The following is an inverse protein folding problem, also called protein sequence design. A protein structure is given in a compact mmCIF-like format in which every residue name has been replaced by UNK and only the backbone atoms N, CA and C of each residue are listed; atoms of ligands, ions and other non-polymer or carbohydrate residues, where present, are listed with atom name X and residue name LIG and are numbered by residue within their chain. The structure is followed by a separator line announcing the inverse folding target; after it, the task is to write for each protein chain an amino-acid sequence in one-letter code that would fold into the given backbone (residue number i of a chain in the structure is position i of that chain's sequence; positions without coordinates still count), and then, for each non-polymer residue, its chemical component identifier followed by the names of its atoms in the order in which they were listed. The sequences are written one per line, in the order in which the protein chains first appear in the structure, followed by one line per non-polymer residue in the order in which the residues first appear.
data_IF_945755616208
#
_entry.id   IF_945755616208
#
_cell.length_a   1.000
_cell.length_b   1.000
_cell.length_c   1.000
_cell.angle_alpha   90.00
_cell.angle_beta   90.00
_cell.angle_gamma   90.00
#
_symmetry.space_group_name_H-M   'P 1'
#
loop_
_entity.id
_entity.type
_entity.pdbx_description
1 polymer ?
#
# COMPACT_ATOMS: atom_id res chain seq x y z
N UNK A 1 -14.33 -9.36 -10.83
CA UNK A 1 -14.63 -8.79 -10.30
C UNK A 1 -13.33 -8.09 -10.33
N UNK A 2 -13.20 -6.84 -11.01
CA UNK A 2 -12.05 -5.99 -10.63
C UNK A 2 -11.79 -5.15 -9.32
N UNK A 3 -10.86 -5.11 -8.62
CA UNK A 3 -10.70 -4.00 -7.49
C UNK A 3 -9.27 -3.35 -7.71
N UNK A 4 -9.30 -2.35 -6.84
CA UNK A 4 -8.02 -1.37 -6.73
C UNK A 4 -7.52 -1.50 -4.86
N UNK A 5 -5.93 -1.35 -5.14
CA UNK A 5 -5.56 -1.30 -3.66
C UNK A 5 -4.80 0.33 -3.64
N UNK A 6 -5.30 1.20 -3.11
CA UNK A 6 -4.55 2.62 -3.48
C UNK A 6 -3.55 2.55 -1.73
N UNK A 7 -2.62 3.15 -1.95
CA UNK A 7 -1.64 3.50 -0.82
C UNK A 7 -0.54 4.50 -1.48
N UNK A 8 0.24 5.05 -0.20
CA UNK A 8 1.50 6.04 -0.78
C UNK A 8 2.34 4.69 -0.37
N UNK A 9 2.54 3.73 0.24
CA UNK A 9 3.86 2.48 0.26
C UNK A 9 4.96 3.03 0.13
N UNK A 10 5.53 3.90 1.04
CA UNK A 10 6.82 4.93 1.21
C UNK A 10 6.92 4.08 2.75
N UNK A 11 8.03 2.95 2.69
CA UNK A 11 8.09 2.14 1.41
C UNK A 11 6.96 0.88 1.95
N UNK A 12 6.68 0.08 1.10
CA UNK A 12 5.36 -0.99 1.16
C UNK A 12 5.85 -1.99 2.52
N UNK A 13 5.04 -2.62 3.03
CA UNK A 13 5.75 -3.25 4.57
C UNK A 13 5.01 -4.80 3.76
N UNK A 14 5.36 -5.48 5.05
CA UNK A 14 4.52 -7.12 5.35
C UNK A 14 3.03 -7.20 5.36
N UNK A 15 2.41 -5.95 5.62
CA UNK A 15 1.24 -5.92 6.48
C UNK A 15 0.35 -5.24 4.96
N UNK A 16 1.16 -4.46 4.20
CA UNK A 16 0.59 -3.81 2.66
C UNK A 16 0.59 -5.50 2.08
N UNK A 17 1.72 -5.89 2.49
CA UNK A 17 1.96 -7.39 1.13
C UNK A 17 0.58 -8.64 1.68
N UNK A 18 0.53 -8.56 2.86
CA UNK A 18 -0.38 -9.15 3.32
C UNK A 18 -2.33 -8.98 2.20
N UNK A 19 -2.28 -7.91 2.50
CA UNK A 19 -3.94 -7.03 1.89
C UNK A 19 -3.68 -7.39 0.73
N UNK A 20 -1.92 -7.30 0.05
CA UNK A 20 -2.14 -7.59 -1.59
C UNK A 20 -2.87 -9.46 -1.87
N UNK A 21 -1.94 -9.90 -0.82
CA UNK A 21 -1.64 -11.25 -1.27
C UNK A 21 -3.57 -11.99 -1.00
N UNK A 22 -3.98 -11.10 -0.09
CA UNK A 22 -5.17 -11.84 0.59
C UNK A 22 -6.42 -11.44 -0.69
N UNK A 23 -6.04 -10.17 -1.36
CA UNK A 23 -7.33 -9.54 -1.98
C UNK A 23 -6.98 -10.16 -3.30
N UNK A 24 -5.94 -10.84 -4.14
CA UNK A 24 -5.57 -11.19 -5.36
C UNK A 24 -6.28 -12.69 -5.37
N UNK A 25 -6.29 -12.92 -3.92
CA UNK A 25 -7.09 -14.26 -3.74
C UNK A 25 -8.46 -14.36 -4.29
N UNK A 26 -9.26 -13.13 -3.76
CA UNK A 26 -10.52 -12.50 -3.67
C UNK A 26 -11.29 -11.97 -5.10
N UNK A 27 -10.32 -11.55 -5.54
CA UNK A 27 -10.75 -10.54 -6.97
C UNK A 27 -9.95 -11.16 -8.14
N UNK A 28 -10.52 -11.17 -9.49
CA UNK A 28 -10.20 -11.19 -10.48
C UNK A 28 -9.10 -10.87 -11.07
N UNK A 29 -8.62 -9.39 -11.00
CA UNK A 29 -7.71 -8.63 -11.00
C UNK A 29 -7.88 -7.66 -9.84
N UNK A 30 -6.64 -7.54 -9.53
CA UNK A 30 -5.75 -6.43 -8.28
C UNK A 30 -4.86 -5.39 -8.54
N UNK A 31 -5.82 -4.13 -8.98
CA UNK A 31 -4.68 -2.62 -9.48
C UNK A 31 -4.28 -2.10 -8.37
N UNK A 32 -2.93 -2.15 -7.96
CA UNK A 32 -2.14 -1.67 -6.72
C UNK A 32 -1.99 -0.26 -7.23
N UNK A 33 -2.44 0.71 -6.44
CA UNK A 33 -2.38 2.67 -6.89
C UNK A 33 -0.85 2.81 -6.16
N UNK A 34 -0.32 2.73 -6.46
CA UNK A 34 0.79 4.07 -5.65
C UNK A 34 0.20 5.54 -5.98
N UNK A 35 -0.62 6.07 -5.12
CA UNK A 35 -1.19 7.56 -5.02
C UNK A 35 0.21 8.47 -4.64
N UNK A 36 0.36 9.39 -5.64
CA UNK A 36 1.57 10.55 -5.48
C UNK A 36 0.51 11.46 -4.98
N UNK A 37 0.80 12.43 -4.10
CA UNK A 37 0.47 13.13 -3.45
C UNK A 37 2.00 14.80 -3.30
N UNK A 38 1.63 15.69 -4.12
CA UNK A 38 2.74 16.34 -4.29
C UNK A 38 2.89 17.24 -2.76
N UNK A 39 2.21 17.18 -2.12
CA UNK A 39 2.12 17.90 -0.65
C UNK A 39 2.69 16.93 0.60
N UNK A 40 3.21 15.60 0.16
CA UNK A 40 3.98 14.35 0.78
C UNK A 40 5.24 14.45 0.60
N UNK A 41 6.13 14.67 1.22
CA UNK A 41 7.41 14.18 1.29
C UNK A 41 7.73 12.90 1.75
N UNK A 42 8.18 11.85 0.67
CA UNK A 42 7.73 10.94 0.36
C UNK A 42 9.54 10.21 0.64
N UNK A 43 9.73 9.20 1.51
CA UNK A 43 11.31 8.58 1.26
C UNK A 43 11.53 8.26 -0.03
N UNK A 44 10.81 7.60 -1.09
CA UNK A 44 11.71 7.09 -2.30
C UNK A 44 10.78 7.78 -2.88
N UNK A 45 10.85 7.50 -4.60
CA UNK A 45 10.01 8.18 -5.34
C UNK A 45 8.90 7.19 -5.90
N UNK A 46 7.91 7.52 -6.85
CA UNK A 46 6.97 6.40 -7.47
C UNK A 46 7.52 5.65 -8.19
N UNK A 47 8.85 6.08 -8.54
CA UNK A 47 8.97 4.74 -9.35
C UNK A 47 9.42 3.40 -8.56
N UNK A 48 10.85 4.14 -7.73
CA UNK A 48 11.12 3.27 -6.62
C UNK A 48 10.17 2.04 -5.81
N UNK A 49 9.18 3.15 -5.30
CA UNK A 49 8.02 2.23 -4.86
C UNK A 49 7.07 1.51 -5.49
N UNK A 50 7.39 1.52 -6.87
CA UNK A 50 6.87 0.46 -7.70
C UNK A 50 7.58 -0.59 -8.04
N UNK A 51 9.02 -0.51 -8.30
CA UNK A 51 9.70 -1.38 -8.47
C UNK A 51 10.12 -2.05 -7.03
N UNK A 52 10.06 -1.93 -5.37
CA UNK A 52 10.15 -2.20 -4.39
C UNK A 52 8.39 -3.20 -4.58
N UNK A 53 7.72 -2.67 -5.03
CA UNK A 53 6.46 -3.51 -4.98
C UNK A 53 6.28 -4.79 -5.73
N UNK A 54 7.11 -4.68 -6.99
CA UNK A 54 7.09 -5.89 -8.00
C UNK A 54 8.33 -6.25 -7.08
N UNK A 55 9.10 -6.28 -6.82
CA UNK A 55 10.09 -7.04 -6.26
C UNK A 55 9.44 -7.76 -4.86
N UNK A 56 8.76 -6.81 -4.45
CA UNK A 56 8.10 -7.69 -3.54
C UNK A 56 7.07 -9.17 -3.58
N UNK A 57 6.14 -8.81 -4.31
CA UNK A 57 5.48 -9.95 -5.04
C UNK A 57 6.36 -11.25 -5.05
N UNK A 58 7.27 -11.51 -5.14
CA UNK A 58 8.02 -12.58 -5.29
C UNK A 58 8.07 -13.22 -3.54
N UNK A 59 7.76 -12.75 -2.25
CA UNK A 59 7.52 -13.48 -1.59
C UNK A 59 5.87 -13.75 -1.31
N UNK A 60 4.50 -13.55 -2.17
CA UNK A 60 3.49 -14.11 -2.27
C UNK A 60 3.31 -15.20 -3.36
N UNK A 61 4.11 -15.52 -4.08
CA UNK A 61 4.20 -16.43 -5.24
C UNK A 61 3.85 -15.77 -6.64
N UNK A 62 4.18 -13.83 -6.71
CA UNK A 62 4.14 -13.48 -7.60
C UNK A 62 2.47 -13.20 -8.58
N UNK A 63 1.64 -13.42 -8.20
CA UNK A 63 0.34 -13.34 -8.57
C UNK A 63 -0.04 -12.89 -9.69
N UNK A 64 -0.04 -13.44 -10.67
CA UNK A 64 -0.29 -12.68 -12.31
C UNK A 64 -1.61 -11.60 -12.63
N UNK A 65 -2.39 -11.86 -11.38
CA UNK A 65 -3.49 -11.04 -11.72
C UNK A 65 -3.36 -9.48 -10.92
N UNK A 66 -1.86 -9.02 -10.40
CA UNK A 66 -1.42 -7.97 -9.48
C UNK A 66 -1.16 -7.15 -10.82
N UNK A 67 -1.46 -6.19 -10.97
CA UNK A 67 -0.93 -4.82 -11.60
C UNK A 67 -0.81 -3.76 -10.73
N UNK A 68 0.80 -3.05 -10.88
CA UNK A 68 1.07 -2.11 -9.93
C UNK A 68 0.93 -0.88 -11.45
N UNK A 69 0.37 0.03 -10.76
CA UNK A 69 0.31 1.68 -11.14
C UNK A 69 0.57 2.73 -10.42
N UNK A 70 0.97 4.22 -10.97
CA UNK A 70 1.41 5.19 -10.21
C UNK A 70 0.14 6.05 -10.74
N UNK A 71 -0.73 6.53 -9.68
CA UNK A 71 -1.61 7.42 -9.85
C UNK A 71 -1.34 8.57 -9.30
N UNK A 72 -2.48 9.91 -9.66
CA UNK A 72 -2.30 11.33 -9.19
C UNK A 72 -3.86 11.59 -8.99
N UNK A 73 -3.95 12.39 -7.96
CA UNK A 73 -5.48 13.02 -7.97
C UNK A 73 -6.18 12.11 -7.06
N UNK A 74 -7.63 12.03 -7.09
CA UNK A 74 -8.43 11.66 -6.49
C UNK A 74 -8.35 9.66 -6.85
N UNK A 75 -8.29 9.16 -5.72
CA UNK A 75 -8.64 7.90 -5.55
C UNK A 75 -9.67 7.24 -6.74
N UNK A 76 -10.45 7.74 -6.39
CA UNK A 76 -12.21 7.27 -7.49
C UNK A 76 -11.92 7.80 -8.93
N UNK A 77 -11.26 8.30 -9.17
CA UNK A 77 -10.81 8.77 -10.53
C UNK A 77 -9.67 8.11 -11.13
N UNK A 78 -9.07 7.35 -10.35
CA UNK A 78 -7.80 6.52 -10.88
C UNK A 78 -8.98 4.98 -11.01
N UNK A 79 -9.46 4.75 -9.88
CA UNK A 79 -9.97 3.41 -9.40
C UNK A 79 -11.39 3.13 -10.88
N UNK A 80 -12.11 4.56 -11.43
CA UNK A 80 -12.70 4.55 -12.72
C UNK A 80 -12.02 4.55 -13.99
N UNK A 81 -10.81 5.16 -14.00
CA UNK A 81 -9.67 4.45 -15.35
C UNK A 81 -9.60 3.53 -15.55
N UNK A 82 -9.71 2.31 -14.15
CA UNK A 82 -9.13 1.34 -14.56
C UNK A 82 -9.82 0.41 -14.30
N UNK A 83 -11.64 0.62 -14.68
CA UNK A 83 -12.28 -0.06 -14.69
C UNK A 83 -12.73 -1.08 -13.25
N UNK A 84 -12.58 -0.39 -12.29
CA UNK A 84 -12.19 -1.01 -10.90
C UNK A 84 -14.05 -0.74 -10.45
N UNK A 85 -14.31 -2.13 -9.84
CA UNK A 85 -15.44 -1.80 -8.97
C UNK A 85 -15.62 -2.12 -7.55
N UNK A 86 -13.93 -2.27 -6.97
CA UNK A 86 -14.20 -2.12 -5.43
C UNK A 86 -12.81 -1.57 -5.62
N UNK A 87 -12.87 -0.64 -3.86
CA UNK A 87 -11.21 -0.51 -3.90
C UNK A 87 -11.21 -0.95 -1.86
N UNK A 88 -10.01 -1.87 -2.39
CA UNK A 88 -9.54 -1.81 -0.54
C UNK A 88 -9.31 -1.32 -0.03
N UNK A 89 -9.24 -0.98 1.15
CA UNK A 89 -8.28 -0.70 2.15
C UNK A 89 -8.01 -1.59 3.35
N UNK A 90 -7.04 -1.01 4.18
CA UNK A 90 -6.64 -2.13 5.17
C UNK A 90 -6.49 -1.12 6.51
N UNK A 91 -7.70 -2.11 7.60
CA UNK A 91 -7.69 -1.34 8.44
C UNK A 91 -7.16 -2.29 9.84
N UNK A 92 -6.07 -1.36 10.48
CA UNK A 92 -5.42 -1.81 11.97
C UNK A 92 -6.13 -1.87 12.88
N UNK A 93 -6.49 -0.76 13.84
CA UNK A 93 -7.28 -0.20 14.42
C UNK A 93 -8.49 0.62 14.82
N UNK A 94 -8.95 0.89 15.38
CA UNK A 94 -10.02 1.93 15.62
C UNK A 94 -10.02 3.07 14.95
N UNK A 95 -8.48 3.50 15.53
CA UNK A 95 -8.44 4.95 14.84
C UNK A 95 -8.02 5.15 13.32
N UNK A 96 -7.24 3.63 12.72
CA UNK A 96 -7.61 4.04 11.37
C UNK A 96 -8.83 3.65 10.32
N UNK A 97 -10.11 3.00 11.12
CA UNK A 97 -11.11 2.70 10.89
C UNK A 97 -12.07 3.88 10.76
N UNK A 98 -11.78 5.08 11.92
CA UNK A 98 -12.31 6.25 12.05
C UNK A 98 -11.98 6.92 10.55
N UNK A 99 -10.75 7.04 10.15
CA UNK A 99 -10.32 7.67 9.27
C UNK A 99 -10.45 7.44 7.57
N UNK A 100 -10.20 6.40 7.69
CA UNK A 100 -10.57 5.19 6.43
C UNK A 100 -12.12 5.47 6.25
N UNK A 101 -13.46 5.05 7.01
CA UNK A 101 -14.63 5.59 7.08
C UNK A 101 -15.19 6.99 6.48
N UNK A 102 -14.48 7.86 7.05
CA UNK A 102 -14.68 9.18 6.13
C UNK A 102 -14.03 8.90 5.03
N UNK A 103 -13.37 8.76 4.47
CA UNK A 103 -12.60 8.50 3.16
C UNK A 103 -13.42 7.66 2.17
N UNK A 104 -14.24 6.78 2.74
CA UNK A 104 -15.03 5.99 1.81
C UNK A 104 -15.90 6.32 2.17
N UNK A 105 -16.99 7.04 2.56
CA UNK A 105 -17.91 7.76 2.68
C UNK A 105 -17.38 9.31 1.52
N UNK A 106 -16.44 9.60 1.40
CA UNK A 106 -16.30 11.19 0.68
C UNK A 106 -15.84 10.39 -0.64
N UNK A 107 -15.53 9.11 -0.98
CA UNK A 107 -15.81 8.74 -2.39
C UNK A 107 -16.59 7.93 -2.56
N UNK A 108 -17.59 7.54 -1.50
CA UNK A 108 -18.86 6.79 -2.10
C UNK A 108 -19.64 8.22 -2.86
N UNK A 109 -19.87 9.11 -2.12
CA UNK A 109 -20.09 10.44 -2.43
C UNK A 109 -19.57 11.14 -3.95
N UNK A 110 -18.62 10.87 -4.44
CA UNK A 110 -17.97 11.35 -5.69
C UNK A 110 -17.67 9.96 -6.76
N UNK A 111 -18.10 8.66 -6.25
CA UNK A 111 -18.18 7.63 -7.41
C UNK A 111 -19.38 6.80 -6.52
N UNK A 112 -19.74 6.68 -6.76
CA UNK A 112 -21.24 5.61 -6.35
C UNK A 112 -21.56 4.06 -7.15
N UNK A 113 -20.43 4.05 -8.00
CA UNK A 113 -20.32 3.26 -8.66
C UNK A 113 -19.30 1.75 -8.15
N UNK A 114 -18.21 2.43 -7.14
CA UNK A 114 -16.97 2.07 -7.01
C UNK A 114 -17.20 1.61 -4.94
N UNK A 115 -17.43 0.22 -4.79
CA UNK A 115 -17.85 -0.26 -3.68
C UNK A 115 -16.30 -0.38 -2.88
N UNK A 116 -16.26 0.44 -1.48
CA UNK A 116 -15.15 0.14 -0.70
C UNK A 116 -15.34 -1.15 0.28
N UNK A 117 -14.12 -2.06 0.55
CA UNK A 117 -14.21 -3.24 0.88
C UNK A 117 -12.87 -3.10 2.08
N UNK A 118 -13.18 -3.08 3.40
CA UNK A 118 -12.46 -2.87 4.39
C UNK A 118 -11.66 -4.21 4.51
N UNK A 119 -10.74 -4.28 4.44
CA UNK A 119 -9.46 -5.86 5.37
C UNK A 119 -8.94 -5.92 6.57
N UNK A 120 -9.35 -6.81 7.15
CA UNK A 120 -8.83 -6.38 8.98
C UNK A 120 -7.55 -6.85 8.59
N UNK A 121 -6.65 -6.10 9.43
CA UNK A 121 -4.79 -6.38 8.86
C UNK A 121 -4.74 -7.72 10.10
N UNK A 122 -4.00 -8.38 9.73
CA UNK A 122 -3.09 -10.10 10.85
C UNK A 122 -2.71 -9.62 11.63
N UNK A 123 -3.06 -9.66 13.04
CA UNK A 123 -2.73 -9.33 14.23
C UNK A 123 -1.05 -8.99 14.72
N UNK A 124 -0.40 -9.77 14.03
CA UNK A 124 1.17 -9.43 14.16
C UNK A 124 1.65 -8.07 12.72
N UNK A 125 0.68 -7.89 12.39
CA UNK A 125 0.76 -6.40 11.31
C UNK A 125 -0.18 -5.51 11.85
N UNK A 126 -0.81 -5.95 12.98
CA UNK A 126 -1.58 -4.31 13.68
C UNK A 126 -0.90 -3.34 14.06
N UNK A 127 0.47 -3.03 14.53
CA UNK A 127 1.26 -1.86 14.95
C UNK A 127 2.05 -1.51 13.47
N UNK A 128 2.22 -2.30 12.09
CA UNK A 128 2.86 -1.87 11.10
C UNK A 128 2.42 -0.84 10.55
N UNK A 129 3.40 0.30 10.04
CA UNK A 129 3.07 1.35 9.15
C UNK A 129 4.62 1.54 8.44
N UNK A 130 4.58 2.38 7.40
CA UNK A 130 5.63 2.81 6.64
C UNK A 130 6.35 3.20 7.81
N UNK A 131 5.73 4.14 8.71
CA UNK A 131 6.33 5.25 9.21
C UNK A 131 7.26 4.26 10.91
N UNK A 132 6.37 3.88 10.91
CA UNK A 132 7.24 2.74 12.26
C UNK A 132 8.61 2.21 11.49
N UNK A 133 8.79 1.46 10.24
CA UNK A 133 9.75 1.15 9.52
C UNK A 133 10.64 2.02 9.75
N UNK A 134 10.20 3.19 8.98
CA UNK A 134 11.10 4.50 8.83
C UNK A 134 11.99 5.22 9.72
N UNK A 135 11.00 4.36 11.23
CA UNK A 135 11.77 5.00 12.37
C UNK A 135 12.63 4.07 12.90
N UNK A 136 12.25 2.91 13.08
CA UNK A 136 12.57 1.75 13.47
C UNK A 136 14.16 1.51 12.30
N UNK A 137 14.28 1.58 11.40
CA UNK A 137 15.54 2.00 10.66
C UNK A 137 16.62 2.87 10.86
N UNK A 138 15.89 4.09 10.66
CA UNK A 138 16.39 4.85 11.13
C UNK A 138 17.42 5.13 12.22
N UNK A 139 17.01 4.20 13.09
CA UNK A 139 17.70 4.21 14.60
C UNK A 139 18.44 2.81 14.81
N UNK A 140 18.43 2.16 13.24
CA UNK A 140 19.26 0.85 13.04
C UNK A 140 18.93 -0.01 13.33
N UNK A 141 17.65 0.07 14.13
CA UNK A 141 16.76 -1.00 14.55
C UNK A 141 16.42 -2.41 13.25
N UNK A 142 16.27 -3.65 13.75
CA UNK A 142 16.37 -4.89 12.66
C UNK A 142 14.59 -4.38 12.32
N UNK A 143 14.47 -4.53 10.71
CA UNK A 143 13.12 -4.69 10.18
C UNK A 143 12.99 -5.70 9.06
N UNK A 144 13.88 -6.78 9.45
CA UNK A 144 13.70 -8.34 8.58
C UNK A 144 12.09 -8.69 8.65
N UNK A 145 11.10 -8.35 9.84
CA UNK A 145 10.11 -8.82 9.45
C UNK A 145 8.92 -7.87 9.55
N UNK A 146 8.96 -6.81 9.46
CA UNK A 146 8.11 -5.96 8.58
C UNK A 146 8.42 -5.05 7.49
N UNK A 147 9.08 -5.41 6.63
CA UNK A 147 9.15 -5.42 5.45
C UNK A 147 9.31 -6.69 4.77
N UNK A 148 9.29 -6.86 3.27
CA UNK A 148 9.88 -8.34 2.44
C UNK A 148 11.41 -8.09 2.29
N UNK A 149 11.57 -8.98 2.16
CA UNK A 149 13.30 -9.18 2.23
C UNK A 149 13.99 -8.40 1.00
N UNK A 150 13.03 -8.41 0.22
CA UNK A 150 13.64 -7.68 -1.04
C UNK A 150 14.06 -6.71 -1.06
N UNK A 151 13.59 -5.64 -0.20
CA UNK A 151 13.37 -4.53 -0.16
C UNK A 151 14.58 -3.74 1.24
N UNK A 152 14.93 -4.64 1.86
CA UNK A 152 15.22 -4.31 3.19
C UNK A 152 16.76 -3.06 3.29
N UNK A 153 17.86 -4.03 2.31
CA UNK A 153 18.99 -3.29 1.76
C UNK A 153 18.64 -1.99 1.31
N UNK A 154 17.73 -2.17 0.50
CA UNK A 154 17.59 -0.53 -0.34
C UNK A 154 16.66 0.55 1.01
N UNK A 155 15.32 -0.27 1.81
CA UNK A 155 15.76 0.93 2.78
C UNK A 155 16.41 1.41 3.89
N UNK A 156 17.26 0.36 4.64
CA UNK A 156 18.61 0.63 5.10
C UNK A 156 19.46 1.42 4.47
N UNK A 157 19.64 1.24 3.22
CA UNK A 157 20.86 2.20 2.35
C UNK A 157 20.13 3.72 2.19
N UNK A 158 19.32 4.02 1.50
CA UNK A 158 18.16 4.89 1.97
C UNK A 158 18.57 6.04 2.91
N UNK A 159 18.12 5.51 4.11
CA UNK A 159 17.87 5.95 5.27
C UNK A 159 19.34 6.62 5.81
N UNK A 160 20.67 5.35 5.23
CA UNK A 160 22.01 5.86 6.20
C UNK A 160 22.54 6.88 5.09
N UNK A 161 22.15 6.95 3.80
CA UNK A 161 22.20 8.12 2.64
C UNK A 161 21.59 9.59 2.82
N UNK A 162 21.31 9.73 3.85
CA UNK A 162 19.90 10.98 4.58
C UNK A 162 21.09 11.57 5.74
N UNK A 163 21.91 11.19 6.03
CA UNK A 163 22.87 11.70 7.29
C UNK A 163 23.76 12.26 6.69
N UNK A 164 24.02 12.99 5.59
CA UNK A 164 24.53 14.04 5.00
C UNK A 164 24.13 15.26 4.57
#
# INVERSE_FOLDING_TARGET
MKACYPGTFDPITNGHLDIIERAAKMFDELDVFIMVNPRKRCLFTAEERKQMIEDSLASIGSPKNVKIFIGEGLTVDMARKHDCGAMIRGIRAVSDYEYELQQATANMMLGHDIETIFLIAKPQYSFLSSSVVKEIAMYKGDILNLVPVQIIDRVNQKLMSGEE
#
